data_IF_068223888702
#
_entry.id   IF_068223888702
#
_cell.length_a   1.000
_cell.length_b   1.000
_cell.length_c   1.000
_cell.angle_alpha   90.00
_cell.angle_beta   90.00
_cell.angle_gamma   90.00
#
_symmetry.space_group_name_H-M   'P 1'
#
loop_
_entity.id
_entity.type
_entity.pdbx_description
1 polymer ?
#
# COMPACT_ATOMS: atom_id res chain seq x y z
N UNK A 1 -18.05 -32.02 11.42
CA UNK A 1 -18.81 -30.86 11.16
C UNK A 1 -18.53 -29.54 11.16
N UNK A 2 -17.86 -29.14 10.32
CA UNK A 2 -16.86 -28.26 9.42
C UNK A 2 -16.65 -26.57 10.35
N UNK A 3 -15.81 -26.76 11.54
CA UNK A 3 -15.61 -25.35 11.98
C UNK A 3 -14.82 -24.47 10.72
N UNK A 4 -15.28 -23.69 10.33
CA UNK A 4 -14.87 -22.65 9.32
C UNK A 4 -14.63 -23.62 8.24
N UNK A 5 -14.90 -22.35 6.53
CA UNK A 5 -14.74 -23.12 5.26
C UNK A 5 -13.07 -23.05 5.39
N UNK A 6 -12.59 -22.14 5.72
CA UNK A 6 -10.26 -22.06 5.29
C UNK A 6 -10.66 -21.22 7.02
N UNK A 7 -9.27 -21.79 7.24
CA UNK A 7 -8.66 -21.12 8.47
C UNK A 7 -7.39 -20.10 7.41
N UNK A 8 -7.06 -19.31 7.95
CA UNK A 8 -6.06 -18.11 7.12
C UNK A 8 -4.56 -18.30 8.28
N UNK A 9 -4.19 -19.14 7.49
CA UNK A 9 -2.44 -19.55 7.97
C UNK A 9 -1.38 -19.13 7.17
N UNK A 10 -1.50 -18.02 6.04
CA UNK A 10 -0.63 -17.44 5.45
C UNK A 10 0.63 -17.04 5.83
N UNK A 11 1.80 -16.82 6.21
CA UNK A 11 2.47 -16.14 6.16
C UNK A 11 3.08 -14.81 5.69
N UNK A 12 3.12 -13.80 6.62
CA UNK A 12 3.49 -12.51 5.52
C UNK A 12 4.65 -12.05 5.10
N UNK A 13 5.55 -12.80 5.36
CA UNK A 13 6.53 -13.02 4.10
C UNK A 13 6.57 -14.20 3.67
N UNK A 14 7.32 -13.87 2.16
CA UNK A 14 7.73 -14.53 1.19
C UNK A 14 8.58 -15.18 1.54
N UNK A 15 10.35 -14.82 2.04
CA UNK A 15 11.35 -15.22 2.30
C UNK A 15 11.83 -14.60 3.39
N UNK A 16 11.80 -15.35 4.85
CA UNK A 16 12.03 -15.14 6.04
C UNK A 16 13.62 -15.41 6.14
N UNK A 17 14.51 -14.26 6.24
CA UNK A 17 15.68 -14.26 6.67
C UNK A 17 16.08 -14.27 7.99
N UNK A 18 15.46 -13.38 9.23
CA UNK A 18 15.97 -13.34 10.71
C UNK A 18 13.84 -12.98 10.54
N UNK A 19 13.97 -13.12 12.25
CA UNK A 19 12.76 -12.99 12.62
C UNK A 19 12.11 -11.57 12.88
N UNK A 20 12.85 -10.51 12.11
CA UNK A 20 12.29 -9.22 11.67
C UNK A 20 12.86 -8.80 9.99
N UNK A 21 13.83 -9.40 9.76
CA UNK A 21 13.62 -9.02 8.54
C UNK A 21 13.85 -10.04 7.36
N UNK A 22 13.10 -9.51 6.08
CA UNK A 22 12.08 -10.87 5.38
C UNK A 22 11.38 -9.99 4.28
N UNK A 23 11.61 -10.38 3.24
CA UNK A 23 11.16 -9.91 1.78
C UNK A 23 9.05 -10.33 2.60
N UNK A 24 8.74 -9.33 2.40
CA UNK A 24 7.30 -9.16 2.74
C UNK A 24 6.08 -9.44 1.54
N UNK A 25 5.04 -9.57 1.68
CA UNK A 25 4.28 -9.89 0.16
C UNK A 25 3.80 -8.51 0.04
N UNK A 26 3.55 -7.19 0.65
CA UNK A 26 3.23 -5.74 0.92
C UNK A 26 4.06 -5.49 -0.29
N UNK A 27 5.66 -5.77 0.36
CA UNK A 27 6.85 -4.92 -0.97
C UNK A 27 6.53 -5.33 -1.91
N UNK A 28 6.51 -7.15 -2.14
CA UNK A 28 6.16 -7.45 -3.43
C UNK A 28 4.68 -6.91 -4.07
N UNK A 29 3.72 -6.58 -3.32
CA UNK A 29 2.28 -6.39 -3.90
C UNK A 29 2.81 -4.95 -4.38
N UNK A 30 3.21 -3.53 -4.12
CA UNK A 30 3.95 -3.01 -4.23
C UNK A 30 4.86 -2.34 -5.66
N UNK A 31 5.52 -3.39 -5.44
CA UNK A 31 6.19 -3.45 -6.94
C UNK A 31 5.35 -4.42 -7.63
N UNK A 32 4.45 -5.01 -7.64
CA UNK A 32 3.85 -5.63 -9.01
C UNK A 32 2.76 -4.45 -9.26
N UNK A 33 1.94 -3.50 -8.92
CA UNK A 33 1.21 -2.42 -8.64
C UNK A 33 2.04 -1.22 -9.92
N UNK A 34 3.68 -1.09 -9.33
CA UNK A 34 4.16 0.20 -9.97
C UNK A 34 4.69 -0.80 -11.41
N UNK A 35 4.63 -1.99 -11.54
CA UNK A 35 5.33 -2.90 -12.39
C UNK A 35 4.03 -2.43 -13.75
N UNK A 36 2.81 -3.26 -12.98
CA UNK A 36 1.96 -2.99 -13.95
C UNK A 36 1.56 -1.48 -14.69
N UNK A 37 1.49 -0.80 -13.50
CA UNK A 37 1.14 0.96 -13.90
C UNK A 37 1.76 1.36 -15.09
N UNK A 38 3.15 0.96 -15.14
CA UNK A 38 3.90 1.34 -15.82
C UNK A 38 4.33 0.90 -17.09
N UNK A 39 4.00 -1.15 -17.15
CA UNK A 39 3.44 -1.44 -18.34
C UNK A 39 2.16 -1.17 -19.43
N UNK A 40 1.21 -0.15 -18.30
CA UNK A 40 -0.33 0.57 -19.35
C UNK A 40 0.54 1.44 -19.57
N UNK A 41 0.72 2.22 -18.83
CA UNK A 41 0.93 3.57 -19.23
C UNK A 41 1.89 3.68 -20.29
N UNK A 42 3.26 2.65 -20.52
CA UNK A 42 4.42 2.67 -22.05
C UNK A 42 3.40 2.15 -22.68
N UNK A 43 2.46 1.16 -22.45
CA UNK A 43 1.71 0.75 -23.96
C UNK A 43 0.76 1.37 -24.47
N UNK A 44 0.31 2.75 -22.99
CA UNK A 44 -0.66 3.71 -23.74
C UNK A 44 0.24 4.63 -24.45
N UNK A 45 1.46 5.38 -23.67
CA UNK A 45 2.21 6.22 -24.38
C UNK A 45 2.54 5.80 -26.05
N UNK A 46 2.98 4.73 -26.27
CA UNK A 46 3.35 4.61 -27.90
C UNK A 46 2.31 3.80 -28.56
N UNK A 47 1.04 4.06 -28.07
CA UNK A 47 -0.17 3.95 -28.64
C UNK A 47 -0.69 5.65 -29.37
N UNK A 48 0.05 6.71 -28.63
CA UNK A 48 -0.08 8.06 -28.67
C UNK A 48 -1.27 8.36 -27.88
N UNK A 49 -1.66 7.85 -27.29
CA UNK A 49 -3.19 8.11 -25.90
C UNK A 49 -3.26 8.94 -24.97
N UNK A 50 -2.17 9.15 -24.89
CA UNK A 50 -0.98 10.03 -23.27
C UNK A 50 -0.35 10.87 -23.95
N UNK A 51 -0.42 11.78 -23.20
CA UNK A 51 0.49 13.31 -23.98
C UNK A 51 2.33 12.70 -22.71
N UNK A 52 2.24 12.02 -22.65
CA UNK A 52 3.83 11.61 -22.23
C UNK A 52 4.20 10.59 -22.77
N UNK A 53 5.79 11.43 -23.27
CA UNK A 53 6.36 10.39 -24.15
C UNK A 53 7.00 9.14 -23.43
N UNK A 54 7.25 7.96 -24.51
CA UNK A 54 6.99 6.71 -24.07
C UNK A 54 8.30 6.76 -23.40
N UNK A 55 9.79 7.44 -23.73
CA UNK A 55 10.94 7.53 -23.23
C UNK A 55 10.79 8.25 -21.45
N UNK A 56 9.74 8.93 -21.42
CA UNK A 56 9.48 9.48 -19.85
C UNK A 56 8.62 8.82 -19.12
N UNK A 57 8.12 7.69 -19.55
CA UNK A 57 7.32 7.06 -18.45
C UNK A 57 7.84 6.24 -17.98
N UNK A 58 8.87 5.90 -17.20
CA UNK A 58 9.82 5.15 -16.40
C UNK A 58 10.00 6.67 -15.39
N UNK A 59 10.41 8.05 -15.89
CA UNK A 59 10.49 8.92 -15.02
C UNK A 59 9.03 9.50 -14.56
N UNK A 60 8.25 9.12 -15.32
CA UNK A 60 6.71 9.55 -14.12
C UNK A 60 6.43 8.85 -13.38
N UNK A 61 6.93 7.47 -13.41
CA UNK A 61 6.39 6.49 -12.63
C UNK A 61 7.25 6.73 -11.11
N UNK A 62 8.51 7.40 -11.47
CA UNK A 62 9.80 7.30 -10.46
C UNK A 62 9.00 8.36 -9.61
N UNK A 63 8.39 9.47 -10.51
CA UNK A 63 8.12 10.82 -9.55
C UNK A 63 6.57 10.32 -8.57
N UNK A 64 5.68 9.70 -8.92
CA UNK A 64 4.26 9.09 -8.50
C UNK A 64 5.27 7.64 -7.37
N UNK A 65 6.10 7.20 -7.58
CA UNK A 65 6.78 6.29 -6.19
C UNK A 65 7.26 7.31 -5.43
N UNK A 66 7.81 8.36 -5.72
CA UNK A 66 8.59 9.06 -4.87
C UNK A 66 7.62 10.40 -4.22
N UNK A 67 6.53 10.30 -4.80
CA UNK A 67 5.17 11.34 -4.11
C UNK A 67 4.87 10.46 -3.20
N UNK A 68 3.94 8.86 -3.45
CA UNK A 68 3.91 8.20 -2.18
C UNK A 68 4.54 7.91 -1.22
N UNK A 69 5.48 7.95 -1.24
CA UNK A 69 6.64 7.14 -0.15
C UNK A 69 6.60 8.64 0.55
N UNK A 70 7.05 10.40 0.29
CA UNK A 70 7.75 11.32 0.40
C UNK A 70 6.32 12.12 1.35
N UNK A 71 5.16 12.04 0.49
CA UNK A 71 3.93 12.41 0.98
C UNK A 71 3.43 11.60 1.95
N UNK A 72 3.44 10.13 2.06
CA UNK A 72 2.81 9.51 3.19
C UNK A 72 3.66 9.30 4.14
N UNK A 73 5.17 9.89 3.83
CA UNK A 73 5.75 9.89 5.03
C UNK A 73 5.59 11.08 6.16
N UNK A 74 5.76 12.23 5.01
CA UNK A 74 4.92 13.74 5.93
C UNK A 74 3.93 13.68 6.16
N UNK A 75 2.97 13.21 5.73
CA UNK A 75 1.80 13.38 6.18
C UNK A 75 1.59 12.50 7.63
N UNK A 76 2.10 11.41 7.71
CA UNK A 76 2.26 10.44 9.20
C UNK A 76 2.93 11.75 10.39
N UNK A 77 4.15 12.10 10.06
CA UNK A 77 4.84 13.00 10.72
C UNK A 77 4.03 14.18 11.15
N UNK A 78 3.64 14.94 10.12
CA UNK A 78 1.96 16.13 10.72
C UNK A 78 1.16 15.63 10.97
N UNK A 79 0.10 14.58 11.00
CA UNK A 79 -0.68 14.51 11.39
C UNK A 79 -0.50 13.35 12.31
N UNK A 80 0.00 12.40 12.63
CA UNK A 80 -0.03 11.36 13.87
C UNK A 80 1.17 11.52 14.70
N UNK A 81 2.56 12.05 14.47
CA UNK A 81 3.65 12.04 15.17
C UNK A 81 4.72 13.30 15.14
N UNK A 82 3.76 14.75 14.92
CA UNK A 82 4.90 15.80 15.01
C UNK A 82 6.51 16.11 15.66
N UNK A 83 5.81 15.18 16.69
CA UNK A 83 7.16 15.60 17.57
C UNK A 83 8.34 14.76 16.75
N UNK A 84 8.12 13.89 15.84
CA UNK A 84 9.38 13.08 15.15
C UNK A 84 10.05 14.52 14.25
N UNK A 85 9.31 15.78 13.48
CA UNK A 85 10.15 16.51 12.89
C UNK A 85 11.38 16.93 13.87
N UNK A 86 11.36 17.39 14.85
CA UNK A 86 12.64 17.60 15.78
C UNK A 86 13.24 16.76 16.01
N UNK A 87 12.92 15.30 16.37
CA UNK A 87 13.80 14.32 16.81
C UNK A 87 14.87 14.06 15.74
N UNK A 88 16.50 14.65 16.33
CA UNK A 88 17.58 13.84 15.92
C UNK A 88 17.93 12.98 16.63
N UNK A 89 17.89 11.79 15.84
CA UNK A 89 18.88 10.79 16.59
C UNK A 89 20.53 10.36 16.30
N UNK A 90 21.26 9.82 17.15
CA UNK A 90 22.26 9.17 16.62
C UNK A 90 22.54 8.31 15.55
N UNK A 91 21.47 7.33 15.41
CA UNK A 91 21.65 6.03 14.29
C UNK A 91 21.10 6.31 13.29
N UNK A 92 21.51 5.88 12.17
CA UNK A 92 21.29 6.03 10.84
C UNK A 92 19.52 5.58 10.54
N UNK A 93 18.99 6.42 9.75
CA UNK A 93 18.92 7.91 9.66
C UNK A 93 18.84 9.15 10.39
N UNK A 94 19.62 9.83 11.27
CA UNK A 94 20.29 10.79 11.76
C UNK A 94 19.10 11.21 12.19
N UNK A 95 17.75 11.51 10.98
CA UNK A 95 16.80 12.44 11.31
C UNK A 95 15.35 11.04 11.02
N UNK A 96 14.27 11.48 12.19
CA UNK A 96 13.35 10.54 12.34
C UNK A 96 12.28 10.32 11.42
N UNK A 97 12.07 11.44 10.68
CA UNK A 97 11.32 11.54 9.51
C UNK A 97 11.26 10.92 8.44
N UNK A 98 13.01 10.53 7.77
CA UNK A 98 13.79 9.90 6.78
C UNK A 98 13.70 8.34 7.30
N UNK A 99 13.70 7.91 9.08
CA UNK A 99 13.15 6.77 9.09
C UNK A 99 12.18 5.29 8.78
N UNK A 100 11.73 5.44 7.31
CA UNK A 100 10.85 4.85 6.89
C UNK A 100 10.66 3.28 6.58
N UNK A 101 11.69 2.83 7.68
CA UNK A 101 11.97 1.31 7.93
C UNK A 101 11.34 0.80 9.14
N UNK A 102 11.14 1.78 10.36
CA UNK A 102 10.55 2.10 11.57
C UNK A 102 8.81 1.70 11.24
N UNK A 103 8.23 1.90 9.89
CA UNK A 103 6.72 1.75 9.50
C UNK A 103 6.67 3.24 10.09
N UNK A 104 5.19 3.47 9.85
CA UNK A 104 4.59 4.81 9.48
C UNK A 104 4.15 5.89 8.45
N UNK A 105 3.19 5.25 8.01
CA UNK A 105 3.05 6.11 6.42
C UNK A 105 1.20 6.58 6.46
N UNK A 106 1.31 7.56 6.08
CA UNK A 106 -0.27 7.93 5.67
C UNK A 106 -0.60 7.88 4.71
N UNK A 107 -1.86 7.47 4.22
CA UNK A 107 -2.77 7.15 3.34
C UNK A 107 -3.02 8.70 2.54
N UNK A 108 -3.65 9.70 3.27
CA UNK A 108 -3.97 10.92 3.14
C UNK A 108 -2.68 11.82 2.47
N UNK A 109 -0.92 11.78 3.14
CA UNK A 109 -0.52 12.30 2.59
C UNK A 109 0.65 11.67 1.66
N UNK A 110 0.12 10.18 1.09
CA UNK A 110 0.28 9.70 0.19
C UNK A 110 -0.48 10.20 -1.37
N UNK A 111 -1.63 10.22 -1.08
CA UNK A 111 -2.84 10.99 -1.96
C UNK A 111 -2.01 12.15 -2.51
N UNK A 112 -1.85 13.17 -1.03
CA UNK A 112 -1.29 14.63 -1.79
C UNK A 112 -0.25 14.67 -2.44
N UNK A 113 0.90 13.61 -1.92
CA UNK A 113 2.00 13.59 -2.64
C UNK A 113 1.87 13.13 -4.42
N UNK A 114 1.41 12.43 -4.42
CA UNK A 114 0.42 11.67 -5.77
C UNK A 114 0.36 12.67 -6.36
N UNK A 115 -1.01 13.72 -6.17
CA UNK A 115 -1.38 14.63 -6.62
C UNK A 115 -0.23 15.92 -6.86
N UNK A 116 0.76 16.05 -6.19
CA UNK A 116 1.96 16.98 -6.64
C UNK A 116 2.87 16.22 -7.01
N UNK A 117 3.19 15.17 -7.44
CA UNK A 117 3.48 14.75 -8.46
C UNK A 117 3.12 14.73 -9.68
N UNK A 118 2.01 14.52 -9.45
CA UNK A 118 0.96 14.00 -11.12
C UNK A 118 1.03 15.91 -11.42
N UNK A 119 1.00 16.72 -10.87
CA UNK A 119 0.99 18.47 -11.02
C UNK A 119 2.91 18.76 -11.58
N UNK A 120 3.40 17.84 -10.97
CA UNK A 120 5.09 17.82 -11.63
C UNK A 120 4.50 17.31 -13.39
N UNK A 121 4.41 15.81 -13.03
CA UNK A 121 4.01 15.39 -14.88
C UNK A 121 3.89 16.34 -15.88
N UNK A 122 2.61 17.08 -15.07
CA UNK A 122 1.72 18.01 -16.49
C UNK A 122 2.99 19.10 -16.97
N UNK A 123 3.47 19.41 -15.85
CA UNK A 123 4.25 20.78 -16.02
C UNK A 123 5.01 20.24 -17.68
N UNK A 124 5.09 18.26 -17.80
CA UNK A 124 6.53 18.30 -18.81
C UNK A 124 7.64 18.06 -18.30
N UNK A 125 8.13 17.94 -19.77
CA UNK A 125 10.03 17.41 -19.16
C UNK A 125 10.70 18.65 -20.44
N UNK A 126 11.68 18.90 -19.69
CA UNK A 126 12.93 19.81 -20.97
C UNK A 126 13.48 18.81 -21.63
N UNK A 127 13.57 18.56 -23.08
CA UNK A 127 14.06 17.82 -23.65
C UNK A 127 15.75 18.70 -24.15
N UNK A 128 16.50 18.05 -24.74
CA UNK A 128 17.73 18.19 -24.71
C UNK A 128 18.06 19.29 -25.87
N UNK A 129 17.11 19.90 -26.32
CA UNK A 129 16.97 21.17 -27.46
C UNK A 129 16.40 22.54 -26.87
N UNK A 130 16.09 21.81 -25.62
CA UNK A 130 15.39 23.02 -24.36
C UNK A 130 13.77 23.11 -24.93
N UNK A 131 13.29 22.10 -25.65
CA UNK A 131 11.35 22.22 -25.46
C UNK A 131 11.19 21.61 -24.43
N UNK A 132 9.98 22.00 -24.43
CA UNK A 132 9.07 21.48 -23.05
C UNK A 132 8.30 20.01 -23.95
N UNK A 133 8.55 18.65 -23.58
CA UNK A 133 7.71 17.76 -24.05
C UNK A 133 7.00 17.16 -23.11
N UNK A 134 6.01 16.71 -23.82
CA UNK A 134 4.97 16.03 -22.58
C UNK A 134 3.76 16.47 -21.67
N UNK A 135 4.49 18.28 -22.04
CA UNK A 135 3.87 19.21 -21.25
C UNK A 135 1.69 18.73 -21.58
N UNK A 136 0.86 18.14 -20.52
CA UNK A 136 -0.31 18.18 -20.04
C UNK A 136 -1.33 18.56 -19.16
N UNK A 137 -2.52 18.55 -19.56
CA UNK A 137 -3.57 19.15 -18.47
C UNK A 137 -3.73 18.33 -17.49
N UNK A 138 -3.61 18.68 -16.17
CA UNK A 138 -3.80 17.96 -14.44
C UNK A 138 -5.13 17.19 -14.83
N UNK A 139 -6.07 17.50 -15.45
CA UNK A 139 -6.73 16.23 -15.65
C UNK A 139 -6.75 14.96 -16.39
N UNK A 140 -5.78 15.47 -17.67
CA UNK A 140 -6.00 14.34 -18.41
C UNK A 140 -4.53 13.00 -17.55
N UNK A 141 -4.06 13.94 -16.76
CA UNK A 141 -3.11 13.01 -15.93
C UNK A 141 -3.72 11.92 -15.10
N UNK A 142 -5.33 12.89 -14.16
CA UNK A 142 -6.13 11.84 -13.11
C UNK A 142 -6.85 10.87 -14.19
N UNK A 143 -7.11 11.27 -15.34
CA UNK A 143 -7.61 9.98 -16.27
C UNK A 143 -6.94 8.87 -16.39
N UNK A 144 -5.56 9.43 -16.42
CA UNK A 144 -4.19 8.16 -16.83
C UNK A 144 -4.22 7.66 -14.98
N UNK A 145 -4.63 8.52 -14.04
CA UNK A 145 -4.66 7.63 -12.89
C UNK A 145 -5.54 6.92 -12.75
N UNK A 146 -6.52 6.94 -13.07
CA UNK A 146 -8.16 6.54 -13.11
C UNK A 146 -7.69 5.07 -13.28
N UNK A 147 -6.81 4.89 -14.96
CA UNK A 147 -6.38 3.70 -15.89
C UNK A 147 -5.31 2.96 -14.92
N UNK A 148 -4.66 3.26 -14.52
CA UNK A 148 -3.37 2.72 -13.72
C UNK A 148 -3.39 2.52 -11.87
N UNK A 149 -4.09 3.00 -11.06
CA UNK A 149 -4.17 3.10 -9.68
C UNK A 149 -4.80 1.54 -9.19
N UNK A 150 -6.02 1.30 -10.26
CA UNK A 150 -6.30 -0.15 -9.33
C UNK A 150 -5.63 -0.95 -9.31
N UNK A 151 -4.58 -0.88 -10.41
CA UNK A 151 -3.34 -2.09 -10.49
C UNK A 151 -2.82 -2.19 -8.87
N UNK A 152 -2.87 -0.54 -8.43
CA UNK A 152 -1.95 -0.37 -7.08
C UNK A 152 -2.96 -0.85 -5.93
N UNK A 153 -4.16 -0.93 -5.75
CA UNK A 153 -5.31 -1.00 -5.11
C UNK A 153 -5.15 -2.73 -5.05
N UNK A 154 -5.79 -3.35 -5.95
CA UNK A 154 -5.68 -4.83 -6.22
C UNK A 154 -4.30 -5.69 -5.53
N UNK A 155 -3.44 -5.60 -6.00
CA UNK A 155 -2.18 -5.88 -5.35
C UNK A 155 -2.07 -5.74 -3.66
N UNK A 156 -2.58 -4.47 -3.27
CA UNK A 156 -2.69 -4.05 -2.22
C UNK A 156 -3.39 -4.70 -1.49
N UNK A 157 -4.87 -4.84 -1.99
CA UNK A 157 -6.08 -5.91 -1.03
C UNK A 157 -5.95 -6.93 -0.64
N UNK A 158 -4.76 -7.79 -1.93
CA UNK A 158 -4.53 -9.09 -1.78
C UNK A 158 -2.93 -8.98 -0.91
N UNK A 159 -2.12 -8.32 -0.57
CA UNK A 159 -1.23 -7.95 0.84
C UNK A 159 -1.66 -7.91 1.88
N UNK A 160 -2.94 -7.55 2.03
CA UNK A 160 -4.10 -6.72 3.00
C UNK A 160 -4.61 -8.49 3.65
N UNK A 161 -4.99 -9.35 2.49
CA UNK A 161 -5.88 -10.85 2.98
C UNK A 161 -4.65 -11.30 3.43
N UNK A 162 -3.71 -11.63 2.59
CA UNK A 162 -2.32 -12.37 2.71
C UNK A 162 -1.99 -11.88 4.28
N UNK A 163 -1.91 -10.69 4.78
CA UNK A 163 -1.27 -10.43 6.26
C UNK A 163 -2.29 -10.49 7.12
N UNK A 164 -3.52 -10.80 6.35
CA UNK A 164 -4.74 -10.48 7.69
C UNK A 164 -5.10 -9.52 8.51
N UNK A 165 -4.30 -8.50 7.21
CA UNK A 165 -5.38 -7.14 7.81
C UNK A 165 -6.55 -6.43 7.28
N UNK A 166 -7.42 -5.39 7.44
CA UNK A 166 -8.55 -4.64 7.60
C UNK A 166 -9.78 -6.20 6.78
N UNK A 167 -10.34 -6.85 8.06
CA UNK A 167 -11.05 -7.55 8.17
C UNK A 167 -12.27 -7.07 7.99
N UNK A 168 -13.25 -8.04 7.03
CA UNK A 168 -14.59 -7.71 6.69
C UNK A 168 -15.17 -7.96 8.04
N UNK A 169 -16.92 -7.86 7.85
CA UNK A 169 -17.70 -7.97 8.95
C UNK A 169 -17.46 -9.46 9.16
N UNK A 170 -18.13 -9.37 10.69
CA UNK A 170 -18.37 -10.75 11.28
C UNK A 170 -19.52 -11.16 10.49
N UNK A 171 -19.76 -12.47 9.72
CA UNK A 171 -20.57 -13.24 9.42
C UNK A 171 -21.43 -14.71 9.64
N UNK A 172 -20.37 -15.14 10.77
CA UNK A 172 -20.66 -16.14 11.88
C UNK A 172 -19.97 -16.23 13.12
N UNK A 173 -20.46 -16.00 14.11
CA UNK A 173 -20.21 -16.38 15.84
C UNK A 173 -19.10 -17.19 15.75
N UNK A 174 -18.50 -17.15 16.47
CA UNK A 174 -17.51 -18.38 17.30
C UNK A 174 -18.43 -19.38 17.36
N UNK A 175 -17.92 -20.37 17.08
CA UNK A 175 -18.69 -21.85 16.98
C UNK A 175 -19.96 -22.06 15.96
N UNK A 176 -20.25 -21.22 15.01
CA UNK A 176 -21.51 -20.98 14.66
C UNK A 176 -20.93 -21.81 12.91
N UNK A 177 -21.23 -22.47 12.53
CA UNK A 177 -20.85 -22.60 10.85
C UNK A 177 -21.42 -21.61 9.76
N UNK A 178 -20.20 -20.94 9.24
CA UNK A 178 -20.49 -19.53 8.91
C UNK A 178 -20.62 -20.57 7.45
N UNK A 179 -20.93 -19.93 6.26
CA UNK A 179 -20.56 -20.12 4.56
C UNK A 179 -19.44 -20.29 4.06
N UNK A 180 -19.67 -20.67 2.89
CA UNK A 180 -18.16 -21.19 2.60
C UNK A 180 -17.47 -21.07 2.28
N UNK A 181 -17.51 -19.52 1.62
CA UNK A 181 -16.55 -18.22 1.92
C UNK A 181 -16.14 -17.14 2.52
N UNK A 182 -16.26 -17.76 3.92
CA UNK A 182 -15.91 -17.16 5.02
C UNK A 182 -14.75 -17.85 5.48
N UNK A 183 -13.64 -16.41 6.39
CA UNK A 183 -12.05 -16.81 6.05
C UNK A 183 -12.45 -16.76 7.87
N UNK A 184 -11.29 -17.54 8.36
CA UNK A 184 -11.30 -17.33 9.72
C UNK A 184 -10.16 -16.65 9.91
N UNK A 185 -9.28 -15.70 10.77
CA UNK A 185 -7.86 -15.30 10.99
C UNK A 185 -8.18 -15.36 12.26
N UNK A 186 -6.82 -16.09 12.94
CA UNK A 186 -6.47 -16.35 13.93
C UNK A 186 -5.81 -15.01 15.01
N UNK A 187 -5.95 -14.27 14.31
CA UNK A 187 -6.06 -12.79 15.33
C UNK A 187 -6.93 -12.11 15.87
N UNK A 188 -8.21 -12.54 15.34
CA UNK A 188 -9.72 -12.21 15.76
C UNK A 188 -9.88 -13.05 16.89
N UNK A 189 -9.19 -14.09 17.18
CA UNK A 189 -8.86 -14.43 18.87
C UNK A 189 -8.58 -14.10 19.83
N UNK A 190 -7.71 -13.03 19.46
CA UNK A 190 -7.20 -12.17 20.82
C UNK A 190 -7.42 -10.77 20.88
N UNK A 191 -8.68 -10.59 19.51
CA UNK A 191 -9.17 -9.22 19.84
C UNK A 191 -10.42 -9.07 21.05
N UNK A 192 -10.42 -8.29 22.37
CA UNK A 192 -11.13 -8.13 22.84
C UNK A 192 -12.78 -7.44 22.05
N UNK A 193 -13.21 -8.72 22.28
CA UNK A 193 -14.71 -8.56 21.28
C UNK A 193 -15.25 -9.55 20.50
N UNK A 194 -14.06 -10.23 19.95
CA UNK A 194 -13.88 -11.09 18.97
C UNK A 194 -13.36 -12.93 19.70
N UNK A 195 -13.02 -13.16 20.63
CA UNK A 195 -13.02 -13.79 21.25
C UNK A 195 -13.96 -14.97 21.39
N UNK A 196 -14.19 -16.27 20.71
CA UNK A 196 -15.31 -16.56 21.34
C UNK A 196 -16.20 -16.89 23.45
N UNK A 197 -17.14 -16.66 23.00
CA UNK A 197 -17.93 -16.85 24.60
C UNK A 197 -17.02 -18.07 25.17
N UNK A 198 -16.82 -18.42 25.80
CA UNK A 198 -15.89 -19.67 26.40
C UNK A 198 -17.36 -20.39 26.94
N UNK A 199 -17.29 -22.07 26.98
CA UNK A 199 -18.21 -22.44 26.85
C UNK A 199 -18.13 -22.77 28.38
N UNK A 200 -19.27 -22.72 29.28
CA UNK A 200 -19.18 -23.01 30.78
C UNK A 200 -17.63 -24.26 31.76
N UNK A 201 -18.09 -24.88 30.73
CA UNK A 201 -17.00 -25.82 31.16
C UNK A 201 -15.54 -25.19 31.08
N UNK A 202 -15.29 -25.01 30.03
CA UNK A 202 -13.83 -23.94 29.75
C UNK A 202 -14.16 -22.90 30.79
N UNK A 203 -15.07 -22.00 31.19
CA UNK A 203 -14.94 -20.98 32.37
C UNK A 203 -14.24 -21.77 33.47
N UNK A 204 -15.25 -22.81 34.25
CA UNK A 204 -14.62 -23.53 35.26
C UNK A 204 -13.14 -24.12 35.49
N UNK A 205 -12.42 -23.95 34.70
CA UNK A 205 -11.32 -24.31 34.38
C UNK A 205 -10.00 -23.00 34.90
N UNK A 206 -9.97 -21.92 34.44
CA UNK A 206 -9.57 -20.57 35.21
C UNK A 206 -9.74 -20.39 36.72
#
# INVERSE_FOLDING_TARGET
MTLAAWLHTLSPFILRMTETVGIRWYGMAYLAGFAMAYLVLLRLARKGRVSIPPERVADAIMWLIGGVLVGGRLGFVIFYEPDKIWTITSSFPFWDVLAIHHGGMASHGGMAGVAVAGWRISRGWRAQDGRIVGRTSVWHLLDIAAIISPFGLFFGRIANFINGELLGKIESPPGIEGPWWTVQFPQELLTSGHAPALTEPQQQQL
#
